data_IF_596235855405
#
_entry.id   IF_596235855405
#
_cell.length_a   1.000
_cell.length_b   1.000
_cell.length_c   1.000
_cell.angle_alpha   90.00
_cell.angle_beta   90.00
_cell.angle_gamma   90.00
#
_symmetry.space_group_name_H-M   'P 1'
#
loop_
_entity.id
_entity.type
_entity.pdbx_description
1 polymer ?
#
# COMPACT_ATOMS: atom_id res chain seq x y z
N UNK A 1 -13.33 -24.94 16.28
CA UNK A 1 -13.24 -23.64 16.52
C UNK A 1 -13.20 -22.96 15.39
N UNK A 2 -14.63 -22.90 15.12
CA UNK A 2 -15.41 -22.72 14.12
C UNK A 2 -15.56 -20.75 14.15
N UNK A 3 -15.18 -20.01 13.68
CA UNK A 3 -15.53 -18.36 14.04
C UNK A 3 -14.52 -17.47 12.97
N UNK A 4 -14.75 -17.83 11.77
CA UNK A 4 -14.59 -16.51 10.56
C UNK A 4 -15.13 -16.57 9.30
N UNK A 5 -16.27 -17.67 9.27
CA UNK A 5 -16.72 -17.41 7.86
C UNK A 5 -17.97 -17.43 7.84
N UNK A 6 -18.60 -15.82 8.58
CA UNK A 6 -19.48 -15.40 8.50
C UNK A 6 -19.58 -13.67 8.49
N UNK A 7 -19.65 -13.17 6.57
CA UNK A 7 -19.96 -11.46 7.13
C UNK A 7 -21.23 -11.76 6.22
N UNK A 8 -22.16 -12.22 6.29
CA UNK A 8 -23.84 -11.64 6.07
C UNK A 8 -23.82 -10.17 7.40
N UNK A 9 -23.88 -9.22 6.70
CA UNK A 9 -24.20 -8.06 7.19
C UNK A 9 -22.98 -7.25 6.81
N UNK A 10 -24.27 -5.89 5.74
CA UNK A 10 -22.30 -5.32 5.13
C UNK A 10 -21.88 -3.97 6.04
N UNK A 11 -20.46 -4.88 5.37
CA UNK A 11 -19.25 -4.12 5.90
C UNK A 11 -19.20 -2.87 5.54
N UNK A 12 -18.68 -1.74 5.99
CA UNK A 12 -18.41 -0.78 5.66
C UNK A 12 -17.24 -0.41 4.52
N UNK A 13 -16.60 -1.49 4.18
CA UNK A 13 -15.70 -2.12 3.20
C UNK A 13 -16.03 -2.49 2.05
N UNK A 14 -17.41 -3.02 2.32
CA UNK A 14 -17.99 -3.52 0.77
C UNK A 14 -18.23 -2.96 -0.33
N UNK A 15 -17.90 -1.38 -0.16
CA UNK A 15 -18.48 -0.51 -1.64
C UNK A 15 -16.63 -0.59 -2.15
N UNK A 16 -15.64 -0.52 -1.41
CA UNK A 16 -14.49 -0.75 -1.72
C UNK A 16 -13.95 -1.99 -2.07
N UNK A 17 -14.65 -3.12 -1.43
CA UNK A 17 -14.46 -4.46 -2.01
C UNK A 17 -15.09 -4.43 -3.29
N UNK A 18 -16.10 -4.50 -3.34
CA UNK A 18 -16.92 -4.59 -4.71
C UNK A 18 -16.43 -3.86 -6.07
N UNK A 19 -16.01 -2.57 -5.53
CA UNK A 19 -15.37 -2.26 -6.42
C UNK A 19 -13.86 -2.84 -6.71
N UNK A 20 -13.01 -3.47 -6.03
CA UNK A 20 -12.18 -4.28 -6.77
C UNK A 20 -11.80 -5.25 -6.92
N UNK A 21 -13.05 -6.08 -6.46
CA UNK A 21 -13.76 -6.96 -7.01
C UNK A 21 -14.55 -7.17 -8.37
N UNK A 22 -15.14 -5.87 -8.93
CA UNK A 22 -15.15 -5.94 -10.58
C UNK A 22 -14.69 -5.80 -11.19
N UNK A 23 -13.08 -4.89 -10.84
CA UNK A 23 -11.94 -4.58 -11.48
C UNK A 23 -11.13 -5.77 -11.55
N UNK A 24 -11.31 -7.06 -10.36
CA UNK A 24 -10.48 -7.93 -11.03
C UNK A 24 -11.57 -8.97 -12.40
N UNK A 25 -12.33 -9.39 -11.93
CA UNK A 25 -13.44 -9.81 -12.85
C UNK A 25 -13.33 -9.41 -13.98
N UNK A 26 -13.03 -8.02 -14.47
CA UNK A 26 -13.26 -7.45 -15.67
C UNK A 26 -11.81 -7.40 -16.33
N UNK A 27 -10.42 -7.61 -15.63
CA UNK A 27 -9.44 -8.44 -15.78
C UNK A 27 -9.33 -9.41 -16.04
N UNK A 28 -9.67 -10.42 -15.43
CA UNK A 28 -9.69 -12.17 -15.44
C UNK A 28 -10.42 -12.03 -16.99
N UNK A 29 -12.00 -11.78 -17.72
CA UNK A 29 -12.61 -11.26 -18.48
C UNK A 29 -11.80 -11.01 -19.71
N UNK A 30 -10.98 -10.02 -19.55
CA UNK A 30 -10.12 -9.78 -20.77
C UNK A 30 -8.46 -11.08 -20.67
N UNK A 31 -8.36 -11.28 -19.90
CA UNK A 31 -7.12 -11.89 -19.63
C UNK A 31 -7.24 -14.10 -20.57
N UNK A 32 -8.11 -14.50 -19.90
CA UNK A 32 -9.31 -15.21 -20.52
C UNK A 32 -9.42 -15.38 -22.06
N UNK A 33 -10.39 -14.58 -21.93
CA UNK A 33 -10.94 -14.76 -23.74
C UNK A 33 -9.36 -13.54 -24.99
N UNK A 34 -8.27 -13.09 -24.57
CA UNK A 34 -7.78 -12.63 -25.37
C UNK A 34 -5.85 -13.64 -25.17
N UNK A 35 -5.84 -14.20 -24.07
CA UNK A 35 -4.71 -14.62 -24.33
C UNK A 35 -4.19 -16.29 -23.64
N UNK A 36 -5.21 -16.87 -23.51
CA UNK A 36 -4.98 -18.52 -22.82
C UNK A 36 -3.96 -18.98 -22.45
N UNK A 37 -2.91 -18.37 -21.77
CA UNK A 37 -2.21 -18.59 -20.97
C UNK A 37 -1.66 -19.48 -19.71
N UNK A 38 -1.47 -20.66 -19.48
CA UNK A 38 -0.97 -21.18 -18.49
C UNK A 38 -0.52 -19.99 -17.46
N UNK A 39 -0.57 -20.58 -15.81
CA UNK A 39 0.01 -19.28 -15.04
C UNK A 39 -0.86 -18.32 -14.96
N UNK A 40 -2.02 -18.04 -15.49
CA UNK A 40 -3.13 -17.19 -14.84
C UNK A 40 -3.04 -16.15 -14.07
N UNK A 41 -2.77 -17.05 -12.40
CA UNK A 41 -3.00 -16.13 -11.24
C UNK A 41 -1.47 -15.34 -11.18
N UNK A 42 -0.30 -15.47 -11.53
CA UNK A 42 1.04 -14.79 -11.20
C UNK A 42 1.10 -13.84 -11.91
N UNK A 43 0.31 -13.26 -13.54
CA UNK A 43 -0.21 -12.52 -14.13
C UNK A 43 -1.21 -11.62 -13.61
N UNK A 44 -2.19 -11.95 -12.80
CA UNK A 44 -3.00 -11.14 -12.45
C UNK A 44 -2.70 -10.76 -10.87
N UNK A 45 -1.74 -11.31 -10.32
CA UNK A 45 -1.16 -10.16 -9.55
C UNK A 45 -0.37 -9.50 -9.81
N UNK A 46 0.50 -9.10 -10.65
CA UNK A 46 1.05 -8.41 -11.40
C UNK A 46 0.20 -7.31 -12.64
N UNK A 47 -0.58 -7.43 -12.74
CA UNK A 47 -1.60 -6.86 -13.15
C UNK A 47 -2.40 -6.22 -12.13
N UNK A 48 -2.44 -6.57 -11.29
CA UNK A 48 -3.07 -5.93 -10.16
C UNK A 48 -2.46 -4.99 -9.16
N UNK A 49 -1.32 -5.19 -9.51
CA UNK A 49 -0.30 -4.66 -8.46
C UNK A 49 -0.19 -3.47 -9.69
N UNK A 50 0.30 -3.39 -10.91
CA UNK A 50 0.31 -1.87 -11.50
C UNK A 50 -0.42 -1.37 -11.72
N UNK A 51 -1.95 -1.94 -11.75
CA UNK A 51 -3.35 -1.04 -11.57
C UNK A 51 -3.49 -0.21 -10.29
N UNK A 52 -3.32 -1.04 -9.60
CA UNK A 52 -3.25 -0.19 -7.88
C UNK A 52 -2.01 0.54 -7.92
N UNK A 53 -0.72 0.69 -8.44
CA UNK A 53 0.30 1.39 -8.47
C UNK A 53 -0.08 2.72 -9.09
N UNK A 54 -0.83 2.28 -10.41
CA UNK A 54 -1.21 3.57 -11.30
C UNK A 54 -2.40 4.44 -10.74
N UNK A 55 -3.31 3.48 -9.99
CA UNK A 55 -4.42 4.47 -9.21
C UNK A 55 -3.49 5.74 -8.53
N UNK A 56 -3.11 4.94 -7.29
CA UNK A 56 -2.03 5.46 -6.06
C UNK A 56 -0.43 6.37 -6.48
N UNK A 57 -0.49 6.25 -7.98
CA UNK A 57 0.17 7.58 -8.39
C UNK A 57 0.58 8.90 -8.18
N UNK A 58 -0.53 9.41 -8.51
CA UNK A 58 -0.89 10.72 -8.32
C UNK A 58 -0.62 11.16 -6.70
N UNK A 59 -1.50 10.17 -5.61
CA UNK A 59 -1.10 10.06 -4.82
C UNK A 59 0.40 10.55 -3.91
N UNK A 60 1.42 9.32 -4.14
CA UNK A 60 2.44 8.99 -4.19
C UNK A 60 3.04 10.51 -4.47
N UNK A 61 2.91 10.75 -5.34
CA UNK A 61 3.68 12.33 -6.09
C UNK A 61 3.47 13.87 -4.66
N UNK A 62 2.13 13.65 -4.52
CA UNK A 62 2.60 14.28 -3.17
C UNK A 62 3.18 14.01 -1.76
N UNK A 63 3.40 12.94 -1.71
CA UNK A 63 4.36 12.31 -0.80
C UNK A 63 5.65 12.02 -0.93
N UNK A 64 5.96 11.59 -2.38
CA UNK A 64 7.64 12.22 -2.60
C UNK A 64 8.05 13.31 -2.15
N UNK A 65 7.38 14.45 -2.94
CA UNK A 65 7.42 15.90 -2.80
C UNK A 65 7.64 16.43 -1.32
N UNK A 66 7.01 15.73 -0.31
CA UNK A 66 6.77 16.15 1.16
C UNK A 66 8.38 15.48 1.27
N UNK A 67 8.80 13.94 0.99
CA UNK A 67 10.06 13.65 1.80
C UNK A 67 11.09 14.26 1.05
N UNK A 68 11.10 14.74 -0.19
CA UNK A 68 12.14 15.58 -0.85
C UNK A 68 12.58 16.77 -0.13
N UNK A 69 11.44 17.54 0.34
CA UNK A 69 11.22 18.48 0.96
C UNK A 69 12.07 18.34 2.60
N UNK A 70 11.80 17.00 3.07
CA UNK A 70 12.43 16.99 4.35
C UNK A 70 13.90 16.74 4.35
N UNK A 71 14.40 16.14 3.40
CA UNK A 71 15.71 16.12 2.88
C UNK A 71 16.67 17.05 2.77
N UNK A 72 16.01 18.28 2.56
CA UNK A 72 16.90 19.72 2.38
C UNK A 72 16.72 20.22 3.70
N UNK A 73 15.88 19.81 4.71
CA UNK A 73 15.65 20.63 5.95
C UNK A 73 16.76 19.43 7.06
N UNK A 74 17.09 18.13 6.69
CA UNK A 74 18.08 17.77 7.60
C UNK A 74 19.03 18.68 8.48
N UNK A 75 19.65 19.55 7.18
CA UNK A 75 20.76 20.28 7.91
C UNK A 75 20.45 21.04 8.98
N UNK A 76 19.33 21.74 8.96
CA UNK A 76 18.59 23.09 9.62
C UNK A 76 18.30 21.86 10.75
N UNK A 77 17.48 20.67 10.87
CA UNK A 77 17.45 20.13 11.62
C UNK A 77 18.46 19.40 12.69
N UNK A 78 19.67 19.46 12.31
CA UNK A 78 21.14 18.89 12.88
C UNK A 78 21.12 19.86 13.68
N UNK A 79 21.83 21.39 13.05
CA UNK A 79 21.75 22.47 13.94
C UNK A 79 21.09 23.15 15.41
N UNK A 80 19.45 22.50 14.73
CA UNK A 80 18.46 22.72 16.18
C UNK A 80 18.81 21.70 16.86
N UNK A 81 19.11 20.17 16.69
CA UNK A 81 19.57 19.39 17.30
C UNK A 81 21.02 19.22 18.34
N UNK A 82 22.03 20.26 17.53
CA UNK A 82 23.46 20.44 18.18
C UNK A 82 23.25 21.59 18.86
N UNK A 83 22.40 22.49 18.88
CA UNK A 83 22.01 24.04 19.87
C UNK A 83 21.29 23.53 20.99
N UNK A 84 20.38 22.92 21.03
CA UNK A 84 19.48 22.76 21.95
C UNK A 84 19.72 21.41 22.90
N UNK A 85 20.90 20.45 22.61
CA UNK A 85 21.13 19.27 22.96
C UNK A 85 21.13 18.79 24.44
N UNK A 86 20.85 20.16 25.08
CA UNK A 86 20.25 19.63 26.88
C UNK A 86 18.84 20.72 26.93
N UNK A 87 17.91 20.84 26.22
CA UNK A 87 17.06 21.60 26.56
C UNK A 87 16.16 20.99 25.32
N UNK A 88 15.32 19.71 25.68
CA UNK A 88 14.65 19.06 24.85
C UNK A 88 13.26 20.07 24.54
N UNK A 89 12.38 20.48 25.40
CA UNK A 89 11.87 21.54 25.44
C UNK A 89 11.47 22.36 24.17
N UNK A 90 12.92 23.11 24.36
CA UNK A 90 12.93 24.27 23.44
C UNK A 90 13.54 23.63 21.90
N UNK A 91 14.22 22.27 22.05
CA UNK A 91 14.01 21.50 20.64
C UNK A 91 12.88 21.23 20.24
N UNK A 92 12.28 20.63 20.69
CA UNK A 92 10.76 20.25 20.25
C UNK A 92 9.94 21.56 19.59
N UNK A 93 9.96 22.43 20.68
CA UNK A 93 9.46 24.12 20.05
C UNK A 93 10.30 24.64 18.71
N UNK A 94 11.26 24.56 18.53
CA UNK A 94 12.87 25.59 17.70
C UNK A 94 12.21 23.99 16.02
N UNK A 95 11.81 23.26 16.62
CA UNK A 95 11.31 22.40 15.26
C UNK A 95 10.36 22.17 14.85
N UNK A 96 8.87 21.98 15.46
CA UNK A 96 8.00 22.63 14.75
C UNK A 96 8.00 23.58 14.11
N UNK A 97 8.46 25.09 14.64
CA UNK A 97 8.52 26.28 14.17
C UNK A 97 9.11 26.34 12.39
N UNK A 98 10.38 25.21 13.04
CA UNK A 98 10.51 25.13 11.60
C UNK A 98 10.14 24.35 10.46
N UNK A 99 9.53 23.81 11.00
CA UNK A 99 8.28 22.75 10.33
C UNK A 99 7.45 23.95 9.37
N UNK A 100 6.81 24.91 10.14
CA UNK A 100 5.95 25.65 10.06
C UNK A 100 6.10 26.71 9.13
N UNK A 101 7.25 27.37 9.53
CA UNK A 101 8.01 28.66 8.71
C UNK A 101 8.44 28.20 7.34
N UNK A 102 8.90 26.76 7.04
CA UNK A 102 9.18 25.81 5.76
C UNK A 102 7.93 24.99 5.11
N UNK A 103 6.41 25.46 5.70
CA UNK A 103 5.38 25.21 4.99
C UNK A 103 5.39 23.13 4.98
N UNK A 104 6.49 22.74 5.65
CA UNK A 104 5.96 21.48 5.03
C UNK A 104 5.65 20.52 6.92
N UNK A 105 4.62 19.42 6.12
CA UNK A 105 4.25 18.79 6.90
C UNK A 105 4.95 17.53 6.87
N UNK A 106 5.76 16.83 8.11
CA UNK A 106 5.97 15.86 8.67
C UNK A 106 5.56 14.59 8.05
N UNK A 107 3.82 14.72 8.61
CA UNK A 107 3.45 13.24 8.50
C UNK A 107 2.85 13.05 7.00
N UNK A 108 3.23 14.66 6.22
CA UNK A 108 2.85 13.62 4.61
C UNK A 108 3.42 12.57 4.16
N UNK A 109 4.91 12.18 4.67
CA UNK A 109 5.51 11.07 4.29
C UNK A 109 5.23 9.72 4.37
N UNK A 110 4.69 9.53 5.97
CA UNK A 110 4.01 8.83 6.33
C UNK A 110 2.57 7.91 5.66
N UNK A 111 1.80 8.94 5.07
CA UNK A 111 0.78 8.69 4.67
C UNK A 111 0.66 7.53 3.63
N UNK A 112 1.71 7.30 2.66
CA UNK A 112 1.03 6.13 1.72
C UNK A 112 1.64 5.14 2.47
N UNK A 113 2.25 4.83 3.61
CA UNK A 113 2.74 3.45 4.25
C UNK A 113 1.18 3.01 4.78
N UNK A 114 0.55 4.28 5.76
CA UNK A 114 -0.96 4.10 6.44
C UNK A 114 -2.12 3.88 5.28
N UNK A 115 -1.64 4.55 3.76
CA UNK A 115 -2.95 3.62 2.66
C UNK A 115 -2.30 1.94 2.46
N UNK A 116 -1.22 1.63 2.67
CA UNK A 116 -0.72 0.36 1.90
C UNK A 116 -1.04 -0.26 3.37
N UNK A 117 -1.12 -0.37 4.44
CA UNK A 117 -1.53 -1.41 5.11
C UNK A 117 -3.14 -2.02 4.65
N UNK A 118 -4.50 -1.29 4.79
CA UNK A 118 -5.19 -1.94 4.18
C UNK A 118 -5.06 -2.66 2.77
N UNK A 119 -4.15 -2.18 1.92
CA UNK A 119 -4.07 -2.84 0.67
C UNK A 119 -3.59 -4.27 0.74
N UNK A 120 -2.60 -4.33 1.23
CA UNK A 120 -1.94 -5.15 2.00
C UNK A 120 -2.76 -6.89 2.77
N UNK A 121 -3.49 -5.98 3.82
CA UNK A 121 -4.59 -7.18 4.51
C UNK A 121 -5.34 -7.44 3.55
N UNK A 122 -5.93 -6.70 2.49
CA UNK A 122 -6.93 -7.16 1.01
C UNK A 122 -6.12 -8.12 0.26
N UNK A 123 -4.85 -8.00 -0.11
CA UNK A 123 -4.33 -8.38 -1.08
C UNK A 123 -3.15 -10.28 -0.35
N UNK A 124 -3.69 -10.43 0.91
CA UNK A 124 -3.34 -11.45 1.64
C UNK A 124 -4.59 -11.89 2.00
N UNK A 125 -5.71 -11.99 2.33
CA UNK A 125 -7.11 -12.21 2.61
C UNK A 125 -7.44 -12.73 0.96
N UNK A 126 -7.56 -12.26 -0.71
CA UNK A 126 -7.53 -12.73 -0.95
C UNK A 126 -6.43 -13.94 -2.25
N UNK A 127 -5.94 -13.69 -1.99
CA UNK A 127 -4.47 -15.12 -1.98
C UNK A 127 -4.78 -15.82 -0.93
N UNK A 128 -4.50 -15.61 0.29
CA UNK A 128 -5.67 -17.03 1.35
C UNK A 128 -6.83 -17.58 0.70
N UNK A 129 -8.08 -16.90 0.16
CA UNK A 129 -9.07 -17.18 0.32
C UNK A 129 -9.10 -17.97 -1.37
N UNK A 130 -7.83 -17.54 -2.36
CA UNK A 130 -7.62 -18.51 -3.61
C UNK A 130 -6.85 -19.59 -3.33
N UNK A 131 -5.97 -19.92 -2.74
CA UNK A 131 -5.35 -20.68 -2.69
C UNK A 131 -5.75 -21.81 -1.88
N UNK A 132 -6.82 -21.56 -0.95
CA UNK A 132 -7.92 -22.75 -0.47
C UNK A 132 -9.14 -23.55 -1.21
N UNK A 133 -9.09 -22.49 -2.45
CA UNK A 133 -10.18 -23.03 -3.54
C UNK A 133 -9.68 -23.59 -4.65
N UNK A 134 -8.31 -23.33 -4.68
CA UNK A 134 -7.53 -23.60 -6.40
C UNK A 134 -6.44 -24.47 -6.26
N UNK A 135 -6.20 -25.51 -6.30
CA UNK A 135 -4.92 -26.69 -6.29
C UNK A 135 -3.83 -25.66 -7.27
N UNK A 136 -4.66 -25.15 -8.22
CA UNK A 136 -3.54 -24.44 -8.85
C UNK A 136 -2.42 -23.55 -8.34
N UNK A 137 -2.75 -22.90 -7.07
CA UNK A 137 -1.70 -22.37 -6.64
C UNK A 137 -0.36 -23.14 -6.04
N UNK A 138 -0.60 -24.24 -6.58
CA UNK A 138 0.53 -24.88 -6.25
C UNK A 138 1.42 -25.22 -7.48
N UNK A 139 0.94 -24.76 -8.57
CA UNK A 139 1.62 -24.46 -9.65
C UNK A 139 3.13 -23.52 -8.99
N UNK A 140 4.39 -24.19 -10.10
CA UNK A 140 5.21 -23.16 -9.79
C UNK A 140 5.59 -22.15 -10.79
N UNK A 141 5.41 -21.01 -10.21
CA UNK A 141 5.46 -19.68 -11.21
C UNK A 141 6.73 -19.16 -11.24
N UNK A 142 7.44 -19.01 -12.29
CA UNK A 142 8.97 -18.24 -12.91
C UNK A 142 9.70 -19.28 -12.29
N UNK A 143 10.21 -19.01 -10.94
CA UNK A 143 11.41 -19.48 -10.06
C UNK A 143 10.70 -19.69 -8.50
N UNK A 144 9.42 -19.63 -8.21
CA UNK A 144 8.50 -20.17 -7.00
C UNK A 144 8.51 -21.27 -6.80
N UNK A 145 8.53 -22.47 -6.29
CA UNK A 145 8.02 -23.49 -6.49
C UNK A 145 6.76 -23.81 -6.22
N UNK A 146 5.80 -22.46 -5.44
CA UNK A 146 4.27 -22.55 -5.13
C UNK A 146 3.63 -21.41 -4.94
N UNK A 147 2.92 -20.84 -5.05
CA UNK A 147 2.39 -19.27 -4.84
C UNK A 147 1.14 -19.27 -3.39
N UNK A 148 1.47 -20.78 -3.00
CA UNK A 148 0.94 -20.68 -1.69
C UNK A 148 1.64 -20.83 -0.35
#
# INVERSE_FOLDING_TARGET
>A
VDAAANSGGGDWFDPWVNFNAGLISGIDEVIEVKLNLPNTFGFAIIFYTAFVKLLTFPLNQSSLRSNAMMQLLQPKIQQINSKYKNDEETKNRMMLRLFDDCGVNPLGGCLPALVQFPIFIGLYRAINRLAENNEHFKEPFLWIPSLA
#
